data_IF_453750900476
#
_entry.id   IF_453750900476
#
_cell.length_a   1.000
_cell.length_b   1.000
_cell.length_c   1.000
_cell.angle_alpha   90.00
_cell.angle_beta   90.00
_cell.angle_gamma   90.00
#
_symmetry.space_group_name_H-M   'P 1'
#
loop_
_entity.id
_entity.type
_entity.pdbx_description
1 polymer ?
#
# COMPACT_ATOMS: atom_id res chain seq x y z
N UNK A 1 8.71 -14.46 -24.51
CA UNK A 1 9.94 -13.33 -23.73
C UNK A 1 8.80 -12.82 -22.68
N UNK A 2 9.95 -12.87 -21.45
CA UNK A 2 9.16 -12.08 -20.41
C UNK A 2 8.59 -10.59 -20.69
N UNK A 3 7.94 -9.94 -20.18
CA UNK A 3 6.95 -8.37 -20.25
C UNK A 3 8.08 -8.28 -19.60
N UNK A 4 8.42 -6.75 -20.11
CA UNK A 4 9.29 -5.66 -19.64
C UNK A 4 8.60 -5.44 -18.61
N UNK A 5 8.76 -4.40 -17.35
CA UNK A 5 8.50 -3.93 -16.02
C UNK A 5 8.40 -2.24 -16.68
N UNK A 6 7.45 -1.77 -16.32
CA UNK A 6 7.27 -0.28 -15.91
C UNK A 6 6.69 0.48 -15.23
N UNK A 7 7.28 1.37 -14.14
CA UNK A 7 6.93 2.04 -13.51
C UNK A 7 6.54 3.77 -13.26
N UNK A 8 5.77 4.11 -12.39
CA UNK A 8 5.60 5.40 -12.48
C UNK A 8 6.10 5.85 -11.13
N UNK A 9 6.24 7.21 -10.80
CA UNK A 9 6.65 7.53 -9.32
C UNK A 9 6.01 8.43 -9.00
N UNK A 10 5.00 9.33 -8.00
CA UNK A 10 4.58 10.38 -7.55
C UNK A 10 5.41 10.92 -6.06
N UNK A 11 6.05 11.98 -6.70
CA UNK A 11 6.66 13.00 -5.47
C UNK A 11 5.94 14.06 -4.91
N UNK A 12 5.35 13.45 -3.53
CA UNK A 12 4.80 14.83 -2.72
C UNK A 12 5.54 15.67 -2.03
N UNK A 13 5.50 17.07 -2.26
CA UNK A 13 6.09 17.91 -1.25
C UNK A 13 5.11 19.15 -1.17
N UNK A 14 5.99 19.51 -0.06
CA UNK A 14 5.41 21.22 0.16
C UNK A 14 6.61 21.98 -0.44
N UNK A 15 6.06 23.47 -0.92
CA UNK A 15 6.67 24.36 -2.02
C UNK A 15 6.58 25.47 -0.95
N UNK A 16 8.00 26.12 -0.44
CA UNK A 16 7.76 27.63 0.14
C UNK A 16 7.47 28.50 -0.70
N UNK A 17 6.64 29.53 -0.72
CA UNK A 17 6.10 30.61 -1.21
C UNK A 17 6.18 32.00 -0.22
N UNK A 18 6.53 32.99 -1.04
CA UNK A 18 6.63 34.65 -0.65
C UNK A 18 5.45 35.23 -1.31
N UNK A 19 4.95 35.98 -0.39
CA UNK A 19 3.64 36.81 -1.57
C UNK A 19 4.71 38.26 -1.97
N UNK A 20 4.07 38.49 -3.48
CA UNK A 20 4.28 38.97 -4.10
C UNK A 20 4.71 40.72 -3.28
N UNK A 21 5.97 41.31 -3.38
CA UNK A 21 6.31 42.81 -2.51
C UNK A 21 6.77 42.81 -1.14
N UNK A 22 6.99 41.66 -0.83
CA UNK A 22 7.49 40.88 0.97
C UNK A 22 9.09 40.32 0.40
N UNK A 23 9.30 40.56 1.81
CA UNK A 23 10.50 40.27 1.83
C UNK A 23 10.93 38.99 1.70
N UNK A 24 11.65 38.23 1.64
CA UNK A 24 12.28 36.56 1.92
C UNK A 24 12.70 36.59 3.46
N UNK A 25 11.74 36.03 4.33
CA UNK A 25 12.51 35.60 5.74
C UNK A 25 13.69 35.15 5.98
N UNK A 26 14.34 34.20 4.83
CA UNK A 26 16.10 34.05 4.61
C UNK A 26 16.89 34.41 3.23
N UNK A 27 16.92 36.15 3.77
CA UNK A 27 17.59 36.84 2.67
C UNK A 27 19.04 36.28 1.48
N UNK A 28 19.59 35.05 2.05
CA UNK A 28 20.38 34.01 1.56
C UNK A 28 19.57 33.00 0.70
N UNK A 29 18.13 32.67 1.01
CA UNK A 29 17.67 32.19 -0.14
C UNK A 29 18.10 31.98 -1.63
N UNK A 30 18.57 31.47 -2.41
CA UNK A 30 18.66 31.39 -3.99
C UNK A 30 17.60 30.84 -4.45
N UNK A 31 17.21 29.83 -4.24
CA UNK A 31 15.73 29.25 -4.68
C UNK A 31 14.50 30.10 -5.26
N UNK A 32 13.62 29.29 -5.81
CA UNK A 32 12.55 30.14 -6.68
C UNK A 32 11.23 30.25 -5.16
N UNK A 33 11.05 30.99 -4.68
CA UNK A 33 10.25 31.45 -3.51
C UNK A 33 9.27 32.07 -4.43
N UNK A 34 9.35 32.76 -5.21
CA UNK A 34 8.19 34.06 -5.27
C UNK A 34 7.63 33.93 -6.86
N UNK A 35 6.42 33.86 -7.08
CA UNK A 35 5.97 33.29 -8.33
C UNK A 35 5.20 34.39 -8.83
N UNK A 36 5.64 35.37 -9.86
CA UNK A 36 4.26 36.37 -10.21
C UNK A 36 3.30 35.79 -10.81
N UNK A 37 2.53 36.81 -10.46
CA UNK A 37 0.75 37.22 -11.10
C UNK A 37 1.38 37.71 -12.99
N UNK A 38 2.18 37.74 -13.10
CA UNK A 38 2.36 38.07 -14.42
C UNK A 38 2.34 36.77 -15.56
N UNK A 39 2.62 35.64 -15.04
CA UNK A 39 3.16 34.40 -15.62
C UNK A 39 1.84 33.75 -15.73
N UNK A 40 0.56 34.55 -15.32
CA UNK A 40 -0.80 33.38 -14.98
C UNK A 40 -1.30 32.73 -16.43
N UNK A 41 -1.49 31.43 -16.17
CA UNK A 41 -2.79 30.90 -17.23
C UNK A 41 -3.93 31.38 -16.32
N UNK A 42 -5.09 31.69 -17.30
CA UNK A 42 -6.30 31.81 -16.55
C UNK A 42 -6.81 30.40 -15.55
N UNK A 43 -7.16 31.00 -14.39
CA UNK A 43 -7.66 29.61 -13.55
C UNK A 43 -8.98 30.32 -12.99
N UNK A 44 -10.28 29.53 -13.56
CA UNK A 44 -11.58 30.13 -13.53
C UNK A 44 -12.11 29.55 -11.97
N UNK A 45 -11.63 29.34 -11.57
CA UNK A 45 -11.95 28.86 -9.67
C UNK A 45 -11.62 30.15 -9.12
N UNK A 46 -10.13 30.91 -9.30
CA UNK A 46 -9.88 32.02 -8.60
C UNK A 46 -10.86 33.24 -8.86
N UNK A 47 -11.50 33.15 -10.37
CA UNK A 47 -12.10 34.41 -10.42
C UNK A 47 -13.23 34.49 -9.61
N UNK A 48 -14.24 33.77 -9.03
CA UNK A 48 -15.32 33.90 -8.08
C UNK A 48 -15.18 34.77 -6.63
N UNK A 49 -13.65 34.94 -6.15
CA UNK A 49 -13.68 35.12 -5.07
C UNK A 49 -12.95 36.80 -4.75
N UNK A 50 -13.58 38.14 -5.04
CA UNK A 50 -13.18 39.16 -4.60
C UNK A 50 -13.32 39.49 -2.96
N UNK A 51 -12.56 39.60 -2.21
CA UNK A 51 -12.10 40.67 -1.07
C UNK A 51 -11.21 39.87 0.07
N UNK A 52 -10.24 40.16 0.34
CA UNK A 52 -9.55 39.81 1.58
C UNK A 52 -7.86 38.70 1.22
N UNK A 53 -7.51 38.78 2.41
CA UNK A 53 -6.19 38.67 2.43
C UNK A 53 -6.03 36.96 1.39
N UNK A 54 -5.24 37.04 0.39
CA UNK A 54 -5.17 35.93 -0.46
C UNK A 54 -4.60 34.67 0.29
N UNK A 55 -5.51 33.50 0.03
CA UNK A 55 -5.10 32.30 0.66
C UNK A 55 -4.21 31.40 -0.34
N UNK A 56 -3.24 30.48 0.59
CA UNK A 56 -2.31 29.82 -0.25
C UNK A 56 -2.57 29.12 -1.74
N UNK A 57 -4.10 28.72 -1.67
CA UNK A 57 -4.69 28.11 -3.18
C UNK A 57 -4.58 29.53 -4.45
N UNK A 58 -4.86 30.49 -3.92
CA UNK A 58 -4.13 31.31 -5.22
C UNK A 58 -2.50 31.41 -6.07
N UNK A 59 -1.26 30.77 -5.15
CA UNK A 59 -0.16 30.46 -5.99
C UNK A 59 0.08 29.52 -6.60
N UNK A 60 -0.90 28.45 -6.34
CA UNK A 60 -0.61 26.68 -6.87
C UNK A 60 -1.01 26.65 -8.34
N UNK A 61 -1.64 27.04 -8.96
CA UNK A 61 -1.38 27.48 -10.61
C UNK A 61 -0.39 28.16 -10.88
N UNK A 62 -0.08 29.10 -10.52
CA UNK A 62 1.56 29.58 -10.35
C UNK A 62 2.71 29.07 -10.39
N UNK A 63 2.67 28.28 -9.03
CA UNK A 63 3.89 27.37 -8.87
C UNK A 63 4.03 26.08 -9.62
N UNK A 64 2.81 25.52 -9.78
CA UNK A 64 2.45 24.34 -11.45
C UNK A 64 2.62 24.78 -12.57
N UNK A 65 2.71 25.86 -12.64
CA UNK A 65 3.03 26.39 -14.15
C UNK A 65 5.13 26.77 -14.14
N UNK A 66 5.61 26.97 -12.90
CA UNK A 66 7.01 27.42 -12.87
C UNK A 66 7.67 25.82 -12.45
N UNK A 67 7.34 25.06 -12.31
CA UNK A 67 7.35 23.99 -12.15
C UNK A 67 7.37 22.96 -13.50
N UNK A 68 6.31 23.22 -13.80
CA UNK A 68 6.01 22.50 -15.58
C UNK A 68 7.21 23.63 -16.07
N UNK A 69 7.66 24.66 -16.29
CA UNK A 69 8.63 25.55 -16.96
C UNK A 69 10.01 25.25 -16.64
N UNK A 70 10.61 25.01 -15.16
CA UNK A 70 11.73 24.41 -15.10
C UNK A 70 12.14 23.31 -15.89
N UNK A 71 11.03 22.10 -15.38
CA UNK A 71 11.41 20.63 -16.03
C UNK A 71 11.45 20.65 -17.47
N UNK A 72 10.56 21.64 -17.99
CA UNK A 72 10.52 21.33 -19.54
C UNK A 72 11.93 22.19 -20.16
N UNK A 73 12.61 23.41 -19.48
CA UNK A 73 14.13 24.10 -19.48
C UNK A 73 15.02 22.98 -19.13
N UNK A 74 14.82 21.91 -18.45
CA UNK A 74 15.54 20.72 -17.95
C UNK A 74 15.40 19.99 -19.17
N UNK A 75 15.13 19.52 -20.21
CA UNK A 75 15.01 18.92 -21.17
C UNK A 75 14.10 17.78 -21.08
N UNK A 76 13.19 17.83 -19.79
CA UNK A 76 12.30 16.71 -19.41
C UNK A 76 11.14 17.32 -20.10
N UNK A 77 10.44 15.98 -20.84
CA UNK A 77 8.81 16.09 -21.65
C UNK A 77 7.81 16.55 -20.61
N UNK A 78 6.84 17.25 -20.98
CA UNK A 78 6.00 17.51 -19.76
C UNK A 78 4.85 17.99 -20.15
N UNK A 79 4.01 17.18 -19.06
CA UNK A 79 2.80 16.56 -19.29
C UNK A 79 1.59 17.79 -19.63
N UNK A 80 1.00 18.03 -21.15
CA UNK A 80 -0.30 18.79 -21.02
C UNK A 80 -1.38 18.91 -19.98
N UNK A 81 -1.74 17.40 -20.02
CA UNK A 81 -2.66 17.57 -18.37
C UNK A 81 -2.36 16.54 -17.45
N UNK A 82 -3.33 16.39 -16.46
CA UNK A 82 -2.84 15.62 -15.41
C UNK A 82 -3.12 13.68 -15.60
N UNK A 83 -3.64 14.08 -16.47
CA UNK A 83 -4.05 12.19 -17.21
C UNK A 83 -2.87 12.16 -18.52
N UNK A 84 -2.29 13.07 -18.40
CA UNK A 84 -1.03 12.62 -19.69
C UNK A 84 -0.38 11.96 -19.15
N UNK A 85 0.35 10.77 -19.40
CA UNK A 85 1.23 9.56 -19.48
C UNK A 85 2.41 9.61 -19.63
N UNK A 86 2.19 10.41 -20.82
CA UNK A 86 3.24 10.54 -21.68
C UNK A 86 4.67 11.92 -21.18
N UNK A 87 4.21 12.74 -20.40
CA UNK A 87 5.63 13.60 -19.47
C UNK A 87 5.28 13.62 -18.12
N UNK A 88 5.81 14.09 -17.72
CA UNK A 88 6.08 14.72 -16.03
C UNK A 88 5.03 15.65 -15.75
N UNK A 89 4.02 15.22 -15.09
CA UNK A 89 3.05 15.84 -14.68
C UNK A 89 3.30 16.84 -13.68
N UNK A 90 2.75 17.87 -13.21
CA UNK A 90 2.79 18.59 -12.16
C UNK A 90 1.10 18.94 -11.90
N UNK A 91 0.44 18.62 -10.07
CA UNK A 91 -0.64 18.50 -9.97
C UNK A 91 -0.10 19.44 -8.33
N UNK A 92 -1.36 20.05 -7.78
CA UNK A 92 -1.67 20.14 -6.10
C UNK A 92 -2.15 19.62 -5.69
N UNK A 93 -1.63 19.14 -4.52
CA UNK A 93 -2.39 18.37 -3.44
C UNK A 93 -2.82 18.93 -2.50
N UNK A 94 -4.31 18.90 -2.32
CA UNK A 94 -4.79 19.29 -1.37
C UNK A 94 -4.82 18.65 0.04
N UNK A 95 -4.37 17.41 0.50
CA UNK A 95 -4.11 16.15 1.12
C UNK A 95 -3.04 16.76 1.86
N UNK A 96 -1.96 17.45 1.41
CA UNK A 96 -0.70 17.68 2.21
C UNK A 96 -1.18 19.09 2.69
N UNK A 97 -0.59 18.95 4.10
CA UNK A 97 -0.71 19.85 5.42
C UNK A 97 0.58 20.44 5.31
N UNK A 98 0.53 21.80 6.02
CA UNK A 98 1.27 22.27 6.39
C UNK A 98 2.47 22.07 7.35
N UNK A 99 3.48 22.38 7.18
CA UNK A 99 4.69 21.94 8.12
C UNK A 99 4.27 22.31 9.64
N UNK A 100 4.31 21.21 10.34
CA UNK A 100 3.88 21.91 11.98
C UNK A 100 5.03 22.75 12.61
N UNK A 101 4.83 23.24 13.75
CA UNK A 101 5.61 24.14 14.18
C UNK A 101 7.11 23.85 15.02
N UNK A 102 6.72 22.23 15.03
CA UNK A 102 7.97 21.78 15.68
C UNK A 102 9.14 21.38 14.30
N UNK A 103 8.89 21.22 12.80
CA UNK A 103 9.93 21.46 12.19
C UNK A 103 10.77 22.54 11.60
N UNK A 104 12.01 22.07 11.98
CA UNK A 104 13.08 23.43 12.17
C UNK A 104 13.56 23.71 11.00
N UNK A 105 12.25 24.10 9.68
CA UNK A 105 12.78 24.36 8.52
C UNK A 105 11.44 25.41 8.20
N UNK A 106 10.31 25.66 8.74
CA UNK A 106 9.52 26.25 8.56
C UNK A 106 9.73 27.55 8.00
N UNK A 107 10.82 28.31 8.63
CA UNK A 107 11.35 29.88 8.56
C UNK A 107 10.26 30.95 7.88
N UNK A 108 9.58 31.28 8.31
CA UNK A 108 8.18 32.05 7.77
C UNK A 108 7.90 31.70 6.50
N UNK A 109 7.99 30.92 6.16
CA UNK A 109 7.44 31.09 4.78
C UNK A 109 5.91 30.37 4.74
N UNK A 110 5.30 30.43 3.68
CA UNK A 110 3.65 29.97 3.10
C UNK A 110 4.37 28.94 2.24
N UNK A 111 3.51 27.48 2.70
CA UNK A 111 3.79 26.31 1.93
C UNK A 111 2.35 25.93 1.20
N UNK A 112 3.03 25.41 0.28
CA UNK A 112 1.88 24.94 -0.96
C UNK A 112 2.36 23.50 -1.50
N UNK A 113 1.22 22.57 -1.27
CA UNK A 113 1.72 21.07 -1.69
C UNK A 113 1.16 20.66 -3.15
N UNK A 114 2.40 20.01 -3.42
CA UNK A 114 2.66 20.14 -4.86
C UNK A 114 2.89 18.35 -4.71
N UNK A 115 2.41 17.91 -6.43
CA UNK A 115 2.75 16.75 -6.59
C UNK A 115 3.69 16.63 -7.90
N UNK A 116 4.60 15.66 -8.06
CA UNK A 116 5.45 15.55 -9.45
C UNK A 116 5.13 14.19 -9.55
N UNK A 117 4.61 13.99 -10.92
CA UNK A 117 4.47 12.65 -11.35
C UNK A 117 5.21 11.76 -12.68
N UNK A 118 5.99 11.22 -12.16
CA UNK A 118 6.64 10.68 -13.71
C UNK A 118 5.32 10.40 -15.04
N UNK A 119 6.18 10.29 -16.63
CA UNK A 119 5.54 9.33 -17.04
C UNK A 119 5.60 8.36 -17.05
N UNK A 120 4.96 7.51 -17.99
CA UNK A 120 5.12 5.68 -17.40
C UNK A 120 6.20 5.23 -18.06
N UNK A 121 7.33 4.70 -17.55
CA UNK A 121 8.48 4.95 -17.61
C UNK A 121 8.93 3.19 -17.44
N UNK A 122 9.46 2.81 -18.93
CA UNK A 122 10.29 1.67 -18.93
C UNK A 122 11.21 1.37 -17.98
N UNK A 123 11.54 0.43 -17.29
CA UNK A 123 12.33 0.27 -16.00
C UNK A 123 13.93 -0.36 -16.69
N UNK A 124 14.26 0.41 -16.64
CA UNK A 124 16.01 0.88 -17.58
C UNK A 124 16.78 2.00 -16.80
N UNK A 125 18.17 1.35 -16.89
CA UNK A 125 18.61 2.48 -16.16
C UNK A 125 18.80 4.11 -16.32
N UNK A 126 18.44 4.30 -17.89
CA UNK A 126 18.13 5.40 -17.87
C UNK A 126 16.70 6.40 -17.87
N UNK A 127 16.07 5.59 -17.33
CA UNK A 127 14.42 6.16 -16.98
C UNK A 127 14.91 6.35 -15.07
N UNK A 128 15.46 5.54 -14.86
CA UNK A 128 15.86 5.64 -13.09
C UNK A 128 16.77 6.85 -12.93
N UNK A 129 17.83 7.08 -14.11
CA UNK A 129 18.59 7.95 -14.16
C UNK A 129 18.07 9.67 -14.18
N UNK A 130 16.78 9.43 -15.00
CA UNK A 130 15.80 10.65 -15.08
C UNK A 130 15.15 10.96 -13.47
N UNK A 131 15.00 10.57 -13.27
CA UNK A 131 14.09 10.22 -11.91
C UNK A 131 15.23 10.81 -11.28
N UNK A 132 16.42 10.85 -10.98
CA UNK A 132 17.42 11.09 -10.19
C UNK A 132 17.91 12.81 -10.53
N UNK A 133 17.31 13.49 -12.02
CA UNK A 133 17.84 14.28 -12.39
C UNK A 133 16.72 15.10 -11.96
N UNK A 134 15.39 14.73 -12.07
CA UNK A 134 14.61 15.55 -12.04
C UNK A 134 14.51 16.05 -10.32
N UNK A 135 14.45 14.91 -9.33
CA UNK A 135 14.51 15.54 -7.78
C UNK A 135 15.81 16.45 -7.76
N UNK A 136 16.72 15.93 -8.55
CA UNK A 136 18.02 16.96 -8.47
C UNK A 136 17.54 18.13 -8.66
N UNK A 137 16.77 18.48 -10.05
CA UNK A 137 16.74 19.58 -10.71
C UNK A 137 15.59 20.52 -9.71
N UNK A 138 14.58 20.15 -8.94
CA UNK A 138 13.28 20.91 -8.07
C UNK A 138 14.39 20.80 -6.97
N UNK A 139 15.04 20.16 -6.02
CA UNK A 139 16.23 20.82 -5.04
C UNK A 139 16.82 21.76 -5.01
N UNK A 140 17.04 22.05 -6.32
CA UNK A 140 18.37 22.97 -6.74
C UNK A 140 17.37 24.20 -6.88
N UNK A 141 16.18 24.49 -8.06
CA UNK A 141 15.46 25.45 -8.31
C UNK A 141 14.16 26.11 -7.43
N UNK A 142 13.26 24.98 -6.64
CA UNK A 142 12.78 25.36 -5.33
C UNK A 142 13.18 24.82 -4.17
N UNK A 143 12.63 25.86 -3.07
CA UNK A 143 12.57 25.02 -1.28
C UNK A 143 11.75 24.24 -1.57
N UNK A 144 11.78 23.10 -0.84
CA UNK A 144 10.80 22.30 -0.84
C UNK A 144 11.07 21.73 0.44
N UNK A 145 10.18 20.87 1.39
CA UNK A 145 10.38 20.40 2.35
C UNK A 145 9.28 19.34 2.10
N UNK A 146 9.60 17.83 2.85
CA UNK A 146 8.88 16.86 3.26
C UNK A 146 8.12 16.59 5.07
N UNK A 147 7.51 16.39 4.78
CA UNK A 147 7.09 16.33 6.39
C UNK A 147 6.04 14.85 6.08
N UNK A 148 5.03 14.76 7.40
CA UNK A 148 5.04 13.28 7.80
C UNK A 148 3.96 12.85 6.75
N UNK A 149 2.59 14.24 6.22
CA UNK A 149 1.88 14.07 5.55
C UNK A 149 2.23 14.00 3.61
N UNK A 150 3.33 14.37 3.43
CA UNK A 150 3.92 13.94 2.19
C UNK A 150 4.13 12.25 1.88
N UNK A 151 3.92 11.69 0.83
CA UNK A 151 4.35 10.67 0.73
C UNK A 151 5.17 10.24 -0.79
N UNK A 152 5.68 9.46 -1.13
CA UNK A 152 6.21 8.57 -2.24
C UNK A 152 5.43 7.25 -2.52
N UNK A 153 4.65 7.62 -3.77
CA UNK A 153 4.11 6.51 -4.37
C UNK A 153 4.91 6.05 -5.56
N UNK A 154 4.54 4.86 -5.84
CA UNK A 154 5.26 3.99 -6.98
C UNK A 154 4.18 2.92 -7.57
N UNK A 155 3.73 3.01 -9.02
CA UNK A 155 2.98 2.57 -9.62
C UNK A 155 4.41 1.67 -10.74
N UNK A 156 3.63 0.33 -10.45
CA UNK A 156 4.20 -0.45 -11.34
C UNK A 156 3.51 -1.62 -12.26
N UNK A 157 4.07 -1.87 -13.44
CA UNK A 157 3.01 -2.87 -14.69
C UNK A 157 4.27 -3.32 -15.34
N UNK A 158 3.17 -3.90 -16.61
CA UNK A 158 3.95 -3.89 -17.53
C UNK A 158 3.64 -3.38 -19.12
N UNK A 159 3.59 -1.98 -18.69
CA UNK A 159 3.05 -0.97 -19.47
C UNK A 159 1.44 -1.13 -19.94
N UNK A 160 0.98 -1.64 -21.48
CA UNK A 160 -0.18 -2.13 -21.61
C UNK A 160 -0.94 -3.30 -21.11
N UNK A 161 0.01 -4.22 -20.56
CA UNK A 161 -0.17 -5.58 -20.41
C UNK A 161 -0.77 -5.47 -18.80
N UNK A 162 -1.59 -6.59 -18.22
CA UNK A 162 -2.31 -6.85 -16.77
C UNK A 162 -1.18 -7.97 -16.70
N UNK A 163 -0.92 -7.67 -15.19
CA UNK A 163 -0.54 -9.59 -14.84
C UNK A 163 -1.28 -10.39 -14.89
N UNK A 164 -0.87 -11.52 -14.56
CA UNK A 164 -1.80 -12.65 -15.13
C UNK A 164 -2.55 -12.76 -13.60
N UNK A 165 -3.79 -13.38 -13.72
CA UNK A 165 -4.77 -13.57 -12.65
C UNK A 165 -3.54 -14.61 -11.37
N UNK A 166 -2.93 -15.42 -11.89
CA UNK A 166 -1.99 -16.14 -10.84
C UNK A 166 -0.63 -14.92 -10.55
N UNK A 167 -0.26 -14.12 -10.86
CA UNK A 167 0.52 -13.40 -10.40
C UNK A 167 0.04 -12.53 -9.59
N UNK A 168 -1.15 -12.04 -9.74
CA UNK A 168 -2.02 -11.23 -8.76
C UNK A 168 -2.12 -11.73 -7.65
N UNK A 169 -2.78 -13.21 -7.70
CA UNK A 169 -2.62 -13.93 -6.10
C UNK A 169 -1.25 -14.06 -5.35
N UNK A 170 -0.33 -14.18 -6.45
CA UNK A 170 0.85 -14.55 -5.95
C UNK A 170 1.14 -13.19 -5.16
N UNK A 171 0.91 -12.18 -5.70
CA UNK A 171 1.42 -10.77 -5.29
C UNK A 171 0.78 -10.45 -3.92
N UNK A 172 -0.61 -10.36 -3.90
CA UNK A 172 -0.82 -10.11 -3.17
C UNK A 172 -0.86 -10.48 -1.93
N UNK A 173 -0.71 -12.09 -2.03
CA UNK A 173 -0.44 -13.59 -0.33
C UNK A 173 1.40 -12.69 0.02
N UNK A 174 2.08 -12.65 -1.21
CA UNK A 174 3.00 -12.17 -0.79
C UNK A 174 3.50 -10.67 0.22
N UNK A 175 2.67 -9.89 -0.80
CA UNK A 175 2.34 -8.38 0.30
C UNK A 175 1.58 -9.22 1.86
N UNK A 176 1.16 -9.73 1.68
CA UNK A 176 0.59 -9.88 3.10
C UNK A 176 1.19 -10.66 3.88
N UNK A 177 1.51 -11.57 3.74
CA UNK A 177 2.66 -12.30 4.32
C UNK A 177 4.17 -11.37 4.77
N UNK A 178 4.70 -10.67 4.28
CA UNK A 178 5.38 -9.99 4.53
C UNK A 178 5.38 -8.50 4.68
N UNK A 179 4.33 -7.68 4.88
CA UNK A 179 4.17 -6.63 5.04
C UNK A 179 4.44 -6.12 6.23
N UNK A 180 4.99 -6.45 7.14
CA UNK A 180 5.34 -6.43 8.45
C UNK A 180 7.16 -6.54 8.13
N UNK A 181 7.70 -7.11 7.53
CA UNK A 181 8.87 -6.92 6.73
C UNK A 181 9.24 -5.52 6.24
N UNK A 182 8.66 -5.17 5.16
CA UNK A 182 8.21 -4.17 4.07
C UNK A 182 8.08 -2.94 5.33
N UNK A 183 7.25 -2.90 6.11
CA UNK A 183 7.04 -1.84 6.87
C UNK A 183 7.99 -1.35 7.61
N UNK A 184 8.80 -2.44 7.79
CA UNK A 184 10.10 -1.81 8.77
C UNK A 184 11.19 -0.62 8.15
N UNK A 185 11.15 -1.14 6.44
CA UNK A 185 11.51 0.23 6.20
C UNK A 185 10.81 1.37 6.13
N UNK A 186 10.28 1.51 6.34
CA UNK A 186 9.39 2.72 6.86
C UNK A 186 9.19 3.31 8.09
N UNK A 187 9.51 4.93 8.37
CA UNK A 187 9.20 5.17 10.11
C UNK A 187 7.64 5.28 10.38
N UNK A 188 7.16 4.89 11.85
CA UNK A 188 6.40 4.43 12.12
C UNK A 188 5.71 5.45 11.67
N UNK A 189 5.46 6.40 11.62
CA UNK A 189 4.28 7.27 10.82
C UNK A 189 3.49 7.02 9.96
N UNK A 190 4.78 6.13 8.91
CA UNK A 190 3.42 5.84 7.64
C UNK A 190 3.50 4.09 8.16
N UNK A 191 3.58 3.19 9.22
CA UNK A 191 3.09 2.21 9.57
C UNK A 191 1.51 2.08 9.09
N UNK A 192 0.94 3.03 9.44
CA UNK A 192 -0.86 3.08 9.37
C UNK A 192 -0.56 4.21 9.44
N UNK A 193 -1.65 5.36 8.31
CA UNK A 193 -1.53 6.75 8.40
C UNK A 193 -3.09 6.54 7.93
N UNK A 194 -3.81 7.87 7.91
CA UNK A 194 -5.29 8.27 7.11
C UNK A 194 -5.17 7.79 5.40
N UNK A 195 -4.18 8.06 5.08
CA UNK A 195 -4.18 7.58 3.53
C UNK A 195 -3.39 6.31 3.47
N UNK A 196 -2.95 5.21 4.01
CA UNK A 196 -2.00 4.60 3.87
C UNK A 196 -2.02 3.49 5.13
N UNK A 197 -3.07 2.55 4.97
CA UNK A 197 -3.30 1.62 5.87
C UNK A 197 -2.71 0.35 5.93
N UNK A 198 -1.49 -0.12 6.89
CA UNK A 198 -1.47 -1.84 6.78
C UNK A 198 -2.57 -2.75 6.03
N UNK A 199 -2.26 -3.31 5.45
CA UNK A 199 -2.85 -4.58 4.71
C UNK A 199 -3.37 -5.77 5.86
N UNK A 200 -2.30 -6.02 6.77
CA UNK A 200 -2.44 -7.21 7.60
C UNK A 200 -3.67 -6.61 8.61
N UNK A 201 -4.09 -5.32 8.98
CA UNK A 201 -4.90 -4.79 10.04
C UNK A 201 -5.98 -4.51 9.14
N UNK A 202 -5.87 -3.83 8.27
CA UNK A 202 -7.05 -2.88 7.50
C UNK A 202 -7.74 -3.53 6.51
N UNK A 203 -7.25 -4.75 5.18
CA UNK A 203 -7.70 -5.32 4.38
C UNK A 203 -9.28 -6.30 5.22
N UNK A 204 -10.47 -5.90 3.64
CA UNK A 204 -11.55 -6.21 4.23
C UNK A 204 -11.48 -7.50 4.68
N UNK A 205 -10.76 -8.73 4.31
CA UNK A 205 -10.84 -9.87 5.20
C UNK A 205 -10.20 -9.52 6.19
N UNK A 206 -9.34 -9.14 6.79
CA UNK A 206 -8.91 -9.02 8.22
C UNK A 206 -9.98 -8.25 9.01
N UNK A 207 -10.48 -6.95 8.74
CA UNK A 207 -11.34 -6.16 9.31
C UNK A 207 -12.81 -7.20 9.29
N UNK A 208 -12.97 -8.27 8.15
CA UNK A 208 -14.91 -8.68 8.30
C UNK A 208 -14.11 -9.91 9.67
N UNK A 209 -12.63 -10.77 9.32
CA UNK A 209 -12.80 -11.65 10.05
C UNK A 209 -12.37 -11.31 12.08
N UNK A 210 -11.90 -9.76 11.70
CA UNK A 210 -12.00 -9.77 12.89
C UNK A 210 -13.37 -9.66 14.13
N UNK A 211 -14.35 -8.50 13.07
CA UNK A 211 -15.44 -8.67 13.39
C UNK A 211 -16.26 -9.62 13.49
N UNK A 212 -16.09 -10.72 13.16
CA UNK A 212 -16.84 -11.93 13.32
C UNK A 212 -16.24 -12.46 14.29
N UNK A 213 -14.96 -12.57 14.98
CA UNK A 213 -14.23 -13.43 15.41
C UNK A 213 -13.77 -13.36 16.61
N UNK A 214 -13.58 -11.91 17.04
CA UNK A 214 -13.34 -10.93 18.18
C UNK A 214 -11.26 -11.03 17.86
N UNK A 215 -11.10 -11.50 16.71
CA UNK A 215 -9.48 -12.03 16.85
C UNK A 215 -9.15 -11.38 15.32
N UNK A 216 -7.95 -10.92 15.17
CA UNK A 216 -6.88 -11.45 13.89
C UNK A 216 -6.95 -12.32 12.87
N UNK A 217 -7.21 -12.71 12.15
CA UNK A 217 -6.37 -13.84 11.30
C UNK A 217 -4.84 -13.93 11.18
N UNK A 218 -4.31 -15.20 11.31
CA UNK A 218 -3.25 -15.54 11.38
C UNK A 218 -2.59 -15.19 9.68
N UNK A 219 -1.34 -15.25 9.38
CA UNK A 219 -0.72 -14.81 8.19
C UNK A 219 -0.79 -15.85 7.33
N UNK A 220 -0.80 -17.30 8.17
CA UNK A 220 -1.12 -18.55 7.07
C UNK A 220 -2.89 -18.89 6.96
N UNK A 221 -3.20 -18.01 7.52
CA UNK A 221 -5.36 -17.97 6.77
C UNK A 221 -5.39 -17.20 6.28
N UNK A 222 -4.94 -15.76 5.86
CA UNK A 222 -5.07 -15.25 5.10
C UNK A 222 -4.18 -15.44 3.76
N UNK A 223 -2.78 -15.76 3.78
CA UNK A 223 -2.46 -16.42 2.78
C UNK A 223 -3.08 -17.16 2.08
N UNK A 224 -3.58 -18.49 2.69
CA UNK A 224 -4.08 -19.58 2.08
C UNK A 224 -5.32 -19.14 1.61
N UNK A 225 -6.19 -17.98 2.31
CA UNK A 225 -7.55 -17.37 1.75
C UNK A 225 -7.12 -16.80 0.35
N UNK A 226 -6.10 -16.30 0.07
CA UNK A 226 -6.10 -15.38 -1.12
C UNK A 226 -5.10 -16.14 -2.10
N UNK A 227 -4.30 -17.26 -1.58
CA UNK A 227 -4.04 -18.54 -2.68
C UNK A 227 -4.93 -18.90 -3.23
N UNK A 228 -6.16 -19.59 -2.50
CA UNK A 228 -7.30 -20.19 -3.06
C UNK A 228 -8.25 -19.49 -3.35
N UNK A 229 -8.80 -18.31 -4.10
CA UNK A 229 -9.56 -17.37 -3.70
C UNK A 229 -9.81 -17.65 -5.54
N UNK A 230 -10.39 -18.38 -6.14
CA UNK A 230 -10.75 -18.56 -7.49
C UNK A 230 -12.37 -18.81 -7.47
N UNK A 231 -12.33 -17.83 -8.71
CA UNK A 231 -13.75 -18.11 -9.15
C UNK A 231 -14.50 -18.22 -10.49
N UNK A 232 -15.65 -18.29 -11.29
CA UNK A 232 -16.27 -19.03 -12.00
C UNK A 232 -15.10 -18.46 -13.52
N UNK A 233 -14.32 -17.17 -13.17
CA UNK A 233 -13.95 -16.64 -14.26
C UNK A 233 -12.40 -15.33 -13.46
N UNK A 234 -11.32 -15.68 -14.91
CA UNK A 234 -10.52 -14.86 -14.11
C UNK A 234 -10.44 -13.43 -14.11
N UNK A 235 -11.37 -12.89 -14.46
CA UNK A 235 -11.56 -11.47 -14.20
C UNK A 235 -12.99 -11.09 -12.73
N UNK A 236 -13.30 -11.72 -12.35
CA UNK A 236 -14.49 -12.67 -11.50
C UNK A 236 -13.37 -12.45 -10.24
N UNK A 237 -12.19 -13.94 -10.44
CA UNK A 237 -11.29 -13.68 -9.11
C UNK A 237 -10.25 -12.57 -9.16
N UNK A 238 -9.72 -11.60 -10.23
CA UNK A 238 -9.27 -10.47 -9.86
C UNK A 238 -10.29 -9.37 -9.30
N UNK A 239 -11.53 -9.31 -9.23
CA UNK A 239 -12.13 -8.69 -8.43
C UNK A 239 -12.39 -8.85 -7.05
N UNK A 240 -12.53 -10.03 -6.30
CA UNK A 240 -12.89 -11.26 -5.38
C UNK A 240 -11.23 -10.53 -4.38
N UNK A 241 -10.16 -11.53 -5.44
CA UNK A 241 -8.93 -10.81 -4.78
C UNK A 241 -8.54 -9.45 -4.20
N UNK A 242 -9.00 -8.24 -5.37
CA UNK A 242 -8.71 -6.98 -5.07
C UNK A 242 -9.68 -6.69 -3.70
N UNK A 243 -11.13 -6.96 -4.01
CA UNK A 243 -11.90 -6.96 -2.35
C UNK A 243 -11.38 -7.43 -1.17
N UNK A 244 -10.71 -8.56 -1.33
CA UNK A 244 -10.12 -9.24 -0.17
C UNK A 244 -8.98 -8.37 0.47
N UNK A 245 -8.06 -8.00 -0.19
CA UNK A 245 -7.24 -7.39 0.50
C UNK A 245 -7.17 -5.85 -0.14
N UNK A 246 -7.94 -5.17 -0.34
CA UNK A 246 -8.04 -3.62 0.09
C UNK A 246 -8.88 -2.81 1.37
N UNK A 247 -8.44 -1.57 0.96
CA UNK A 247 -8.66 -1.07 2.70
C UNK A 247 -9.80 -0.57 2.74
N UNK A 248 -11.01 -0.26 2.90
CA UNK A 248 -12.92 -0.23 2.71
C UNK A 248 -13.47 -0.28 2.25
N UNK A 249 -13.98 0.51 1.12
CA UNK A 249 -14.80 0.31 -0.28
C UNK A 249 -14.20 0.93 -1.54
N UNK A 250 -13.13 1.71 -1.32
CA UNK A 250 -12.13 2.63 -2.33
C UNK A 250 -11.20 1.85 -2.88
N UNK A 251 -10.60 1.25 -1.48
CA UNK A 251 -9.29 0.76 -1.39
C UNK A 251 -7.86 1.37 -1.84
N UNK A 252 -8.02 3.05 -1.99
CA UNK A 252 -7.57 4.09 -2.31
C UNK A 252 -6.86 4.47 -0.83
N UNK A 253 -7.36 4.25 0.37
CA UNK A 253 -6.21 4.41 1.82
C UNK A 253 -5.59 3.32 2.12
N UNK A 254 -5.12 2.04 0.99
CA UNK A 254 -4.24 1.18 1.58
C UNK A 254 -3.02 1.49 1.84
N UNK A 255 -1.82 0.88 1.94
CA UNK A 255 -0.21 0.91 2.06
C UNK A 255 0.07 0.70 0.57
N UNK A 256 -1.14 -0.05 -0.14
CA UNK A 256 -0.83 -0.96 -1.52
C UNK A 256 -2.46 -0.57 -2.01
N UNK A 257 -2.55 -0.06 -3.12
CA UNK A 257 -3.47 0.02 -4.13
C UNK A 257 -3.83 -0.68 -5.18
N UNK A 258 -4.57 -1.79 -5.04
CA UNK A 258 -4.81 -2.85 -6.35
C UNK A 258 -5.89 -2.76 -7.39
N UNK A 259 -6.59 -1.49 -7.27
CA UNK A 259 -7.66 -1.07 -8.49
C UNK A 259 -7.23 -1.31 -9.95
N UNK A 260 -6.14 -0.78 -9.73
CA UNK A 260 -5.51 -0.93 -11.41
C UNK A 260 -4.93 -2.48 -12.14
N UNK A 261 -5.10 -3.01 -11.09
CA UNK A 261 -5.19 -4.55 -11.34
C UNK A 261 -6.87 -5.42 -11.31
N UNK A 262 -7.71 -4.44 -11.27
CA UNK A 262 -9.11 -4.90 -11.54
C UNK A 262 -9.49 -4.62 -13.37
N UNK A 263 -9.97 -5.71 -13.77
CA UNK A 263 -10.12 -6.02 -14.81
C UNK A 263 -11.31 -4.47 -15.43
N UNK A 264 -10.81 -3.62 -15.68
CA UNK A 264 -11.75 -2.60 -16.21
C UNK A 264 -12.24 -2.46 -17.87
N UNK A 265 -11.86 -3.40 -18.51
CA UNK A 265 -11.85 -3.59 -20.23
C UNK A 265 -10.84 -2.17 -20.89
N UNK A 266 -11.62 -1.82 -22.06
CA UNK A 266 -10.63 -1.51 -23.12
C UNK A 266 -10.45 0.12 -22.82
N UNK A 267 -10.67 0.74 -21.98
CA UNK A 267 -10.62 1.98 -21.64
C UNK A 267 -10.11 2.26 -20.11
N UNK A 268 -9.36 0.86 -19.27
CA UNK A 268 -8.77 1.16 -18.38
C UNK A 268 -7.51 2.17 -18.28
N UNK A 269 -7.24 2.64 -17.23
CA UNK A 269 -6.22 3.00 -16.81
C UNK A 269 -5.08 1.92 -16.86
N UNK A 270 -3.64 2.30 -17.60
CA UNK A 270 -2.62 1.83 -17.36
C UNK A 270 -2.32 0.40 -16.09
N UNK A 271 -2.40 -1.00 -16.03
CA UNK A 271 -3.06 -1.92 -15.45
C UNK A 271 -1.69 -1.81 -14.23
N UNK A 272 -1.94 -0.90 -13.27
CA UNK A 272 -0.90 -0.87 -12.13
C UNK A 272 -1.12 -1.21 -10.98
N UNK A 273 -0.07 -1.74 -9.94
CA UNK A 273 -0.14 -2.04 -8.44
C UNK A 273 0.31 -0.41 -7.94
N UNK A 274 -0.14 0.16 -6.64
CA UNK A 274 0.29 1.40 -6.46
C UNK A 274 1.13 0.86 -5.35
N UNK A 275 2.20 1.68 -4.69
CA UNK A 275 2.55 1.36 -3.46
C UNK A 275 3.08 2.48 -2.74
N UNK A 276 1.70 2.77 -1.47
CA UNK A 276 1.85 4.15 -1.01
C UNK A 276 2.59 4.53 0.45
N UNK A 277 2.96 3.01 0.58
CA UNK A 277 3.91 2.93 2.34
C UNK A 277 4.85 3.85 2.44
N UNK A 278 5.81 4.39 1.44
CA UNK A 278 7.22 5.21 1.58
C UNK A 278 6.66 6.64 1.91
N UNK A 279 7.35 7.55 2.97
CA UNK A 279 7.10 8.63 3.12
C UNK A 279 8.05 9.36 1.73
N UNK A 280 7.57 10.72 1.62
CA UNK A 280 7.77 11.74 1.62
C UNK A 280 9.36 12.04 1.00
N UNK A 281 9.84 11.99 -0.11
CA UNK A 281 11.10 12.13 -0.41
C UNK A 281 11.81 12.88 -1.52
N UNK A 282 12.90 13.60 -1.82
CA UNK A 282 13.08 14.15 -2.89
C UNK A 282 15.03 13.76 -3.25
N UNK A 283 14.91 12.56 -2.03
CA UNK A 283 16.72 11.86 -2.31
C UNK A 283 16.53 11.36 -3.53
N UNK A 284 16.84 11.34 -4.64
CA UNK A 284 16.76 10.50 -5.98
C UNK A 284 17.25 8.79 -5.86
N UNK A 285 18.58 8.96 -5.25
CA UNK A 285 18.68 7.41 -4.63
C UNK A 285 17.70 6.98 -3.97
N UNK A 286 17.49 7.34 -2.86
CA UNK A 286 16.51 6.47 -2.28
C UNK A 286 15.33 6.62 -3.05
N UNK A 287 14.65 7.11 -3.73
CA UNK A 287 13.35 6.84 -4.76
C UNK A 287 13.71 5.78 -5.88
N UNK A 288 15.30 5.47 -6.29
CA UNK A 288 15.89 4.86 -7.18
C UNK A 288 15.84 3.09 -6.49
N UNK A 289 16.31 3.16 -5.39
CA UNK A 289 16.45 1.85 -4.79
C UNK A 289 15.39 1.00 -4.11
N UNK A 290 14.37 2.06 -4.02
CA UNK A 290 12.69 2.09 -3.75
C UNK A 290 12.31 1.14 -4.83
N UNK A 291 12.13 1.89 -6.11
CA UNK A 291 11.56 1.37 -7.03
C UNK A 291 12.61 0.16 -7.74
N UNK A 292 13.71 -0.12 -7.78
CA UNK A 292 14.38 -0.93 -8.01
C UNK A 292 13.68 -2.32 -7.08
N UNK A 293 13.47 -2.08 -5.48
CA UNK A 293 13.30 -3.11 -4.94
C UNK A 293 11.89 -3.39 -5.01
N UNK A 294 11.39 -2.91 -5.24
CA UNK A 294 10.00 -2.89 -5.46
C UNK A 294 9.64 -3.52 -7.03
N UNK A 295 10.49 -3.39 -8.06
CA UNK A 295 10.09 -4.06 -9.56
C UNK A 295 11.36 -5.46 -8.95
N UNK A 296 12.24 -5.44 -8.13
CA UNK A 296 12.84 -6.92 -7.92
C UNK A 296 12.02 -7.85 -7.26
N UNK A 297 11.18 -7.51 -6.48
CA UNK A 297 10.60 -8.15 -5.65
C UNK A 297 9.49 -9.01 -6.52
N UNK A 298 8.59 -7.91 -7.35
CA UNK A 298 7.43 -8.26 -8.31
C UNK A 298 8.21 -9.13 -9.40
N UNK A 299 9.34 -9.27 -9.94
CA UNK A 299 10.03 -10.11 -10.62
C UNK A 299 10.32 -11.51 -9.87
N UNK A 300 10.83 -11.39 -8.91
CA UNK A 300 11.19 -12.82 -8.38
C UNK A 300 9.33 -13.32 -7.92
N UNK A 301 8.41 -12.79 -7.51
CA UNK A 301 7.53 -13.31 -7.48
C UNK A 301 7.12 -14.01 -9.26
N UNK A 302 7.18 -13.35 -10.02
CA UNK A 302 6.61 -13.93 -11.63
C UNK A 302 7.29 -14.55 -12.14
N UNK A 303 8.76 -14.57 -11.59
CA UNK A 303 9.66 -15.73 -11.92
C UNK A 303 9.72 -17.23 -11.08
N UNK A 304 9.02 -17.37 -10.30
CA UNK A 304 8.80 -18.64 -9.20
C UNK A 304 7.56 -18.78 -9.43
N UNK A 305 7.79 -20.58 -9.62
CA UNK A 305 7.18 -21.61 -10.02
C UNK A 305 6.15 -21.78 -8.40
N UNK A 306 4.54 -21.77 -8.86
CA UNK A 306 3.69 -21.15 -8.05
C UNK A 306 3.60 -22.30 -6.68
N UNK A 307 4.03 -23.67 -7.08
CA UNK A 307 3.94 -24.49 -5.50
C UNK A 307 5.12 -23.76 -4.58
N UNK A 308 6.31 -24.02 -5.27
CA UNK A 308 7.69 -23.67 -4.96
C UNK A 308 7.61 -22.03 -3.51
N UNK A 309 6.49 -21.28 -4.94
CA UNK A 309 6.47 -19.81 -4.16
C UNK A 309 5.24 -20.02 -2.95
N UNK A 310 4.25 -20.98 -3.06
CA UNK A 310 3.50 -21.12 -2.15
C UNK A 310 3.92 -21.44 -0.67
N UNK A 311 4.39 -22.69 -1.08
CA UNK A 311 5.50 -23.62 -0.18
C UNK A 311 5.96 -22.18 0.63
N UNK A 312 7.28 -21.72 0.16
CA UNK A 312 7.86 -20.44 1.00
C UNK A 312 6.93 -19.88 1.96
N UNK A 313 6.13 -19.19 1.11
CA UNK A 313 4.60 -18.49 2.10
C UNK A 313 4.61 -19.04 3.28
N UNK A 314 3.76 -20.63 2.80
CA UNK A 314 3.27 -21.09 4.22
C UNK A 314 4.31 -21.51 5.31
N UNK A 315 5.85 -21.62 5.18
CA UNK A 315 6.92 -22.69 5.83
C UNK A 315 7.14 -21.06 6.58
N UNK A 316 7.35 -19.87 5.52
CA UNK A 316 6.83 -18.76 6.79
C UNK A 316 5.95 -17.96 7.74
N UNK A 317 4.80 -18.34 6.95
CA UNK A 317 3.64 -17.98 7.40
C UNK A 317 3.83 -18.73 9.21
N UNK A 318 3.91 -20.25 9.10
CA UNK A 318 3.73 -21.11 9.98
C UNK A 318 5.16 -20.74 11.54
N UNK A 319 5.98 -20.21 11.28
CA UNK A 319 6.73 -19.49 11.70
C UNK A 319 6.26 -18.15 12.19
N UNK A 320 5.61 -17.62 11.96
CA UNK A 320 4.67 -16.52 12.48
C UNK A 320 4.50 -16.83 13.80
N UNK A 321 5.15 -16.82 15.05
CA UNK A 321 4.52 -17.34 16.43
C UNK A 321 3.79 -16.14 16.66
N UNK A 322 3.47 -14.89 16.70
CA UNK A 322 2.81 -13.70 16.68
C UNK A 322 3.06 -12.59 15.72
N UNK A 323 2.46 -11.68 16.21
CA UNK A 323 2.38 -10.36 15.08
C UNK A 323 1.68 -9.32 16.41
N UNK A 324 2.65 -8.28 16.35
CA UNK A 324 2.18 -6.77 16.93
C UNK A 324 0.67 -6.52 16.32
N UNK A 325 -0.28 -6.14 17.39
CA UNK A 325 -1.45 -5.53 17.01
C UNK A 325 -1.98 -4.59 17.62
N UNK A 326 -1.02 -3.56 18.41
CA UNK A 326 -1.64 -2.35 19.04
C UNK A 326 -2.48 -2.55 20.13
N UNK A 327 -2.70 -3.85 21.31
CA UNK A 327 -3.98 -3.94 21.82
C UNK A 327 -3.14 -3.58 23.33
N UNK A 328 -1.87 -2.76 23.34
CA UNK A 328 -1.13 -2.38 24.73
C UNK A 328 -0.90 -3.97 25.34
N UNK A 329 -0.37 -5.29 24.42
CA UNK A 329 0.09 -5.66 25.13
C UNK A 329 1.27 -6.61 24.32
N UNK A 330 1.43 -5.52 23.52
CA UNK A 330 2.61 -6.28 22.60
C UNK A 330 4.07 -6.19 23.23
N UNK A 331 4.45 -5.49 24.09
CA UNK A 331 5.49 -5.49 24.74
C UNK A 331 5.61 -6.70 25.76
N UNK A 332 4.57 -7.07 26.15
CA UNK A 332 3.95 -8.42 26.95
C UNK A 332 4.04 -9.27 26.46
N UNK A 333 4.11 -9.44 25.41
CA UNK A 333 3.98 -10.83 24.39
C UNK A 333 5.33 -10.94 24.02
N UNK A 334 5.83 -9.74 23.38
CA UNK A 334 7.40 -9.70 23.38
C UNK A 334 8.24 -10.24 24.15
N UNK A 335 8.21 -10.10 25.45
CA UNK A 335 8.76 -10.25 27.02
C UNK A 335 8.55 -11.99 27.03
N UNK A 336 7.76 -12.29 26.81
CA UNK A 336 7.29 -14.30 26.48
C UNK A 336 7.53 -14.52 25.81
N UNK A 337 7.44 -14.24 24.32
CA UNK A 337 7.63 -15.35 23.25
C UNK A 337 9.02 -14.49 22.45
N UNK A 338 9.48 -13.76 22.86
CA UNK A 338 10.79 -13.46 21.88
C UNK A 338 10.10 -12.38 20.94
N UNK A 339 11.19 -12.21 20.17
CA UNK A 339 10.62 -10.71 18.52
C UNK A 339 9.39 -11.48 17.93
N UNK A 340 8.32 -10.79 16.94
CA UNK A 340 8.46 -11.08 15.70
C UNK A 340 9.23 -11.67 14.31
N UNK A 341 8.36 -12.38 14.01
CA UNK A 341 9.15 -12.94 12.76
C UNK A 341 9.99 -11.75 12.28
N UNK A 342 9.24 -10.53 11.66
CA UNK A 342 9.92 -9.77 11.25
C UNK A 342 11.15 -8.72 11.98
N UNK A 343 10.92 -8.80 13.22
CA UNK A 343 12.08 -8.33 14.37
C UNK A 343 13.24 -9.00 14.59
N UNK A 344 13.44 -10.64 14.26
CA UNK A 344 13.85 -10.93 14.90
C UNK A 344 14.48 -12.42 14.19
N UNK A 345 14.03 -13.70 13.30
CA UNK A 345 14.27 -14.62 12.80
C UNK A 345 14.26 -14.84 11.19
N UNK A 346 13.34 -13.84 10.75
CA UNK A 346 13.56 -13.30 9.11
C UNK A 346 12.88 -11.98 9.36
N UNK A 347 13.84 -11.31 8.79
CA UNK A 347 13.89 -9.81 9.00
C UNK A 347 13.55 -9.16 7.57
N UNK A 348 13.67 -8.08 7.12
CA UNK A 348 13.42 -7.51 5.95
C UNK A 348 14.49 -7.33 5.38
N UNK A 349 15.80 -7.63 5.41
CA UNK A 349 17.09 -7.81 4.98
C UNK A 349 17.44 -9.12 4.95
N UNK A 350 16.61 -10.22 5.53
CA UNK A 350 17.07 -11.74 4.96
C UNK A 350 16.18 -12.22 4.27
N UNK A 351 15.03 -11.55 4.11
CA UNK A 351 13.58 -11.67 3.18
C UNK A 351 14.54 -10.90 1.64
N UNK A 352 15.13 -9.81 1.61
CA UNK A 352 15.68 -8.93 0.56
C UNK A 352 16.74 -9.68 -0.58
N UNK A 353 17.69 -10.69 0.88
CA UNK A 353 18.67 -11.25 0.37
C UNK A 353 17.97 -12.76 -0.50
N UNK A 354 17.17 -13.36 0.61
CA UNK A 354 16.44 -14.19 0.24
C UNK A 354 15.64 -14.39 -1.62
N UNK A 355 15.31 -13.38 -1.92
CA UNK A 355 14.87 -13.50 -2.80
C UNK A 355 15.72 -12.17 -4.11
N UNK A 356 17.12 -12.44 -3.64
CA UNK A 356 18.50 -12.02 -4.43
C UNK A 356 18.53 -10.87 -4.78
N UNK A 357 17.82 -9.64 -4.01
CA UNK A 357 18.11 -7.77 -3.96
C UNK A 357 18.99 -7.65 -2.80
N UNK A 358 20.02 -8.26 -3.41
CA UNK A 358 21.67 -7.53 -2.59
C UNK A 358 22.10 -6.82 -2.15
N UNK A 359 21.62 -6.00 -2.98
CA UNK A 359 22.26 -4.83 -3.26
C UNK A 359 21.09 -3.95 -2.24
N UNK A 360 19.98 -3.93 -2.88
CA UNK A 360 18.24 -3.03 -1.47
C UNK A 360 18.84 -3.57 -0.85
N UNK A 361 19.12 -4.67 -0.09
CA UNK A 361 19.90 -5.58 1.28
C UNK A 361 20.96 -4.73 1.85
N UNK A 362 21.78 -4.30 1.27
CA UNK A 362 22.66 -3.76 1.41
C UNK A 362 22.93 -2.14 1.78
N UNK A 363 21.81 -1.80 0.90
CA UNK A 363 21.19 -0.37 0.77
C UNK A 363 20.49 -0.02 2.25
N UNK A 364 19.27 -1.06 2.42
CA UNK A 364 18.80 -0.52 3.63
C UNK A 364 18.86 -1.31 4.82
N UNK A 365 20.00 -2.00 4.92
CA UNK A 365 19.96 -2.75 6.14
C UNK A 365 20.41 -2.06 7.30
N UNK A 366 20.58 -0.48 7.66
CA UNK A 366 20.98 0.71 8.54
C UNK A 366 20.00 1.58 8.58
N UNK A 367 18.77 1.25 7.83
CA UNK A 367 17.63 1.96 7.53
C UNK A 367 16.34 1.61 8.03
N UNK A 368 16.46 0.57 8.74
CA UNK A 368 15.48 -0.25 9.28
C UNK A 368 14.50 -0.26 10.45
N UNK A 369 13.26 0.49 10.62
CA UNK A 369 12.98 0.79 11.55
C UNK A 369 12.25 -0.68 12.52
N UNK A 370 12.15 0.05 13.67
CA UNK A 370 11.88 -1.01 14.99
C UNK A 370 10.29 -0.41 15.69
N UNK A 371 9.21 -1.29 15.12
CA UNK A 371 8.02 -0.37 15.53
C UNK A 371 7.19 -0.81 16.42
N UNK A 372 7.04 0.44 17.07
CA UNK A 372 5.74 -0.43 18.25
C UNK A 372 4.90 0.25 18.41
N UNK A 373 3.94 -0.52 17.83
CA UNK A 373 2.64 -0.27 17.21
C UNK A 373 2.12 0.56 17.97
N UNK A 374 1.13 1.84 17.50
CA UNK A 374 0.77 2.36 18.38
C UNK A 374 -1.18 1.86 18.74
N UNK A 375 -1.77 2.06 19.50
CA UNK A 375 -3.02 1.48 20.02
C UNK A 375 -3.72 1.75 19.18
N UNK A 376 -4.49 0.58 18.85
CA UNK A 376 -5.71 1.12 17.89
C UNK A 376 -6.97 0.76 18.55
N UNK A 377 -7.74 2.01 18.42
CA UNK A 377 -9.11 1.72 18.71
C UNK A 377 -9.96 0.75 18.59
N UNK A 378 -10.48 -0.31 18.67
CA UNK A 378 -11.29 -1.17 17.90
C UNK A 378 -12.82 -1.15 17.97
N UNK A 379 -13.57 -0.99 17.35
CA UNK A 379 -15.12 -0.85 17.72
C UNK A 379 -14.90 -2.28 17.73
N UNK A 380 -15.34 -2.34 19.44
CA UNK A 380 -16.00 -3.56 19.48
C UNK A 380 -18.00 -3.82 19.13
N UNK A 381 -18.04 -3.93 18.13
CA UNK A 381 -19.40 -4.70 18.06
C UNK A 381 -20.41 -6.09 19.35
N UNK A 382 -20.55 -5.67 19.78
CA UNK A 382 -21.23 -6.71 20.74
C UNK A 382 -21.34 -8.25 20.23
N UNK A 383 -20.26 -9.07 21.12
CA UNK A 383 -20.54 -10.24 20.54
C UNK A 383 -21.43 -10.81 19.69
N UNK A 384 -21.09 -11.32 18.81
CA UNK A 384 -21.80 -12.35 18.22
C UNK A 384 -21.33 -13.63 18.66
N UNK A 385 -21.29 -14.34 20.13
CA UNK A 385 -20.66 -15.27 20.24
C UNK A 385 -21.39 -16.87 19.73
N UNK A 386 -20.97 -17.16 18.95
CA UNK A 386 -21.14 -18.62 18.32
C UNK A 386 -19.78 -19.23 18.81
N UNK A 387 -19.62 -20.17 19.28
CA UNK A 387 -18.34 -20.39 19.19
C UNK A 387 -17.82 -20.59 17.86
N UNK A 388 -16.55 -21.02 17.66
CA UNK A 388 -15.92 -20.91 16.37
C UNK A 388 -15.97 -22.46 15.97
N UNK A 389 -16.99 -22.87 15.28
CA UNK A 389 -17.16 -24.04 14.35
C UNK A 389 -16.29 -24.21 13.53
N UNK A 390 -15.15 -24.64 13.43
CA UNK A 390 -14.44 -24.73 12.17
C UNK A 390 -15.26 -26.36 11.24
N UNK A 391 -15.50 -26.04 9.89
CA UNK A 391 -15.96 -26.55 8.76
C UNK A 391 -15.07 -28.41 8.78
N UNK A 392 -13.53 -28.17 9.34
CA UNK A 392 -12.68 -29.16 9.20
C UNK A 392 -13.02 -30.08 10.29
N UNK A 393 -13.29 -29.81 11.08
CA UNK A 393 -14.24 -30.89 12.15
C UNK A 393 -15.37 -32.17 11.82
N UNK A 394 -16.27 -31.10 10.82
CA UNK A 394 -17.01 -32.18 10.08
C UNK A 394 -16.01 -33.02 9.42
N UNK A 395 -15.25 -32.64 8.63
CA UNK A 395 -14.68 -33.51 7.89
C UNK A 395 -13.38 -34.70 8.43
N UNK A 396 -13.12 -34.32 9.77
CA UNK A 396 -12.19 -34.92 10.65
C UNK A 396 -13.17 -35.98 11.43
N UNK A 397 -13.74 -35.80 12.11
CA UNK A 397 -15.15 -35.75 12.73
C UNK A 397 -15.84 -37.33 11.67
N UNK A 398 -16.11 -37.35 11.15
CA UNK A 398 -17.12 -38.14 10.56
C UNK A 398 -15.49 -39.32 9.46
N UNK A 399 -14.30 -38.96 10.19
CA UNK A 399 -13.12 -39.73 9.90
C UNK A 399 -12.86 -40.54 10.34
N UNK A 400 -12.23 -39.60 12.07
CA UNK A 400 -11.41 -40.29 12.71
C UNK A 400 -11.87 -39.94 14.61
N UNK A 401 -13.74 -39.68 14.64
CA UNK A 401 -14.20 -39.93 15.78
C UNK A 401 -13.45 -39.31 17.15
N UNK A 402 -12.54 -38.36 16.89
CA UNK A 402 -12.24 -37.44 18.07
C UNK A 402 -12.84 -36.32 18.23
N UNK A 403 -13.02 -36.08 19.69
CA UNK A 403 -13.19 -34.60 20.30
C UNK A 403 -12.24 -34.09 20.77
N UNK A 404 -11.74 -33.20 20.06
CA UNK A 404 -10.23 -32.43 20.30
C UNK A 404 -10.87 -31.13 21.15
N UNK A 405 -9.75 -30.95 21.84
CA UNK A 405 -9.43 -29.98 22.75
C UNK A 405 -8.80 -28.56 21.86
N UNK A 406 -8.79 -27.52 22.39
CA UNK A 406 -8.05 -26.07 21.77
C UNK A 406 -6.94 -26.23 21.13
N UNK A 407 -6.14 -26.76 22.06
CA UNK A 407 -4.97 -27.21 21.18
C UNK A 407 -4.50 -27.62 20.39
N UNK A 408 -5.49 -29.20 19.90
CA UNK A 408 -5.72 -30.26 19.02
C UNK A 408 -6.80 -29.29 17.79
N UNK A 409 -7.11 -28.25 18.23
CA UNK A 409 -7.99 -27.42 16.94
C UNK A 409 -6.92 -26.97 16.26
N UNK A 410 -5.71 -25.86 16.69
CA UNK A 410 -5.02 -25.08 16.19
C UNK A 410 -4.33 -25.99 15.33
N UNK A 411 -3.52 -26.78 15.69
CA UNK A 411 -2.79 -28.26 15.03
C UNK A 411 -3.69 -28.78 13.79
N UNK A 412 -4.78 -28.82 13.63
CA UNK A 412 -5.69 -29.59 12.79
C UNK A 412 -6.16 -28.82 11.85
N UNK A 413 -6.50 -27.51 11.72
CA UNK A 413 -6.43 -25.66 11.25
C UNK A 413 -4.94 -25.90 10.32
N UNK A 414 -3.76 -25.83 11.24
CA UNK A 414 -2.36 -25.96 10.68
C UNK A 414 -2.46 -27.31 9.72
N UNK A 415 -2.88 -28.45 9.86
CA UNK A 415 -2.79 -29.27 9.28
C UNK A 415 -3.78 -29.45 7.84
N UNK A 416 -4.68 -28.78 7.78
CA UNK A 416 -6.19 -28.37 7.09
C UNK A 416 -5.55 -27.54 5.60
N UNK A 417 -4.85 -26.59 6.34
CA UNK A 417 -3.98 -25.03 5.93
C UNK A 417 -2.66 -25.57 4.74
N UNK A 418 -1.94 -26.33 5.34
CA UNK A 418 -0.96 -26.97 4.99
C UNK A 418 -1.51 -28.32 3.95
N UNK A 419 -2.70 -28.68 3.92
CA UNK A 419 -3.21 -29.23 3.05
C UNK A 419 -3.61 -28.75 1.88
N UNK A 420 -4.34 -27.64 2.13
CA UNK A 420 -5.12 -27.09 1.11
C UNK A 420 -3.84 -26.19 0.23
N UNK A 421 -2.90 -25.71 1.22
CA UNK A 421 -1.18 -25.85 0.36
C UNK A 421 -0.87 -26.98 -0.68
N UNK A 422 -0.33 -28.03 -0.36
CA UNK A 422 -0.29 -28.88 -0.94
C UNK A 422 -1.57 -29.29 -1.95
N UNK A 423 -2.23 -29.31 -1.80
CA UNK A 423 -3.65 -29.67 -2.71
C UNK A 423 -3.79 -28.85 -3.71
N UNK A 424 -3.25 -27.24 -3.48
CA UNK A 424 -3.15 -26.10 -4.42
C UNK A 424 -1.98 -26.42 -5.34
N UNK A 425 -0.70 -26.91 -4.90
CA UNK A 425 0.90 -27.07 -5.16
C UNK A 425 0.50 -28.31 -6.68
N UNK A 426 0.11 -29.62 -6.30
CA UNK A 426 -0.29 -31.05 -6.40
C UNK A 426 -1.11 -30.39 -8.15
N UNK A 427 -2.17 -29.50 -7.67
CA UNK A 427 -2.94 -29.32 -8.62
C UNK A 427 -2.64 -28.71 -9.99
N UNK A 428 -1.76 -27.67 -9.38
CA UNK A 428 -1.15 -27.09 -11.05
C UNK A 428 -0.32 -27.43 -11.22
N UNK A 429 0.99 -28.49 -11.15
CA UNK A 429 1.72 -29.15 -11.25
C UNK A 429 0.92 -30.26 -12.51
N UNK A 430 -0.33 -30.24 -12.72
CA UNK A 430 -0.78 -31.33 -13.39
C UNK A 430 -1.38 -30.39 -15.02
N UNK A 431 -1.30 -29.18 -15.10
CA UNK A 431 -1.74 -28.36 -16.66
C UNK A 431 -3.39 -28.51 -16.91
N UNK A 432 -4.00 -29.18 -16.25
CA UNK A 432 -5.59 -29.69 -16.69
C UNK A 432 -6.47 -29.25 -15.91
N UNK A 433 -6.21 -27.82 -15.46
CA UNK A 433 -7.44 -27.23 -15.20
C UNK A 433 -8.99 -27.38 -16.22
N UNK A 434 -10.09 -27.91 -15.81
CA UNK A 434 -11.04 -27.29 -16.10
C UNK A 434 -12.12 -26.85 -15.28
N UNK A 435 -12.53 -25.88 -15.60
CA UNK A 435 -13.70 -24.73 -14.24
C UNK A 435 -14.78 -25.56 -13.96
N UNK A 436 -14.76 -26.95 -14.28
CA UNK A 436 -16.14 -26.93 -13.62
C UNK A 436 -16.11 -28.07 -12.27
N UNK A 437 -15.62 -28.14 -11.41
CA UNK A 437 -15.60 -28.83 -10.45
C UNK A 437 -15.02 -28.30 -9.01
N UNK A 438 -16.08 -27.64 -8.59
CA UNK A 438 -16.60 -26.85 -6.99
C UNK A 438 -15.86 -25.47 -6.75
N UNK A 439 -16.35 -24.79 -7.75
CA UNK A 439 -16.89 -23.32 -7.70
C UNK A 439 -17.83 -22.82 -6.10
N UNK A 440 -18.61 -23.97 -5.19
CA UNK A 440 -19.31 -23.97 -4.73
C UNK A 440 -18.71 -24.85 -3.40
N UNK A 441 -17.72 -25.37 -3.53
CA UNK A 441 -16.55 -25.97 -2.02
C UNK A 441 -16.51 -24.58 -1.09
N UNK A 442 -17.29 -24.50 0.03
CA UNK A 442 -17.47 -23.38 0.42
C UNK A 442 -16.15 -23.19 1.96
N UNK A 443 -15.17 -23.09 1.23
CA UNK A 443 -13.76 -22.85 2.74
C UNK A 443 -14.53 -22.59 3.59
N UNK A 444 -16.07 -22.01 3.92
CA UNK A 444 -16.66 -21.92 5.05
C UNK A 444 -18.00 -21.74 5.42
N UNK A 445 -19.01 -21.84 6.20
CA UNK A 445 -20.21 -22.06 5.89
C UNK A 445 -20.35 -20.73 5.49
N UNK A 446 -21.82 -20.62 4.84
CA UNK A 446 -22.59 -19.69 4.45
C UNK A 446 -23.77 -20.00 5.93
N UNK A 447 -23.77 -19.55 6.98
CA UNK A 447 -24.95 -19.57 7.42
C UNK A 447 -26.20 -19.21 6.76
N UNK A 448 -27.21 -20.13 6.45
CA UNK A 448 -27.95 -19.74 5.50
C UNK A 448 -28.77 -18.33 6.41
N UNK A 449 -29.25 -18.37 5.31
CA UNK A 449 -29.84 -16.49 5.36
C UNK A 449 -31.31 -16.98 6.67
N UNK A 450 -31.52 -17.43 7.59
CA UNK A 450 -32.43 -17.70 8.16
C UNK A 450 -32.70 -16.11 9.22
N UNK A 451 -33.29 -15.74 8.21
CA UNK A 451 -33.88 -13.91 9.04
C UNK A 451 -33.46 -14.03 10.48
N UNK A 452 -32.47 -12.98 10.37
CA UNK A 452 -32.63 -12.43 12.16
C UNK A 452 -33.10 -10.46 11.85
N UNK A 453 -34.41 -11.19 12.21
CA UNK A 453 -35.44 -9.86 12.50
C UNK A 453 -34.49 -8.49 13.40
N UNK A 454 -34.04 -8.03 12.42
CA UNK A 454 -33.37 -6.57 13.25
C UNK A 454 -34.24 -5.51 14.01
N UNK A 455 -34.71 -5.79 15.60
CA UNK A 455 -35.19 -5.17 15.77
C UNK A 455 -34.11 -3.65 16.27
N UNK A 456 -34.82 -2.89 15.63
CA UNK A 456 -34.90 -1.66 15.92
C UNK A 456 -34.76 -0.73 17.45
N UNK A 457 -33.14 -0.31 17.24
CA UNK A 457 -33.31 0.65 18.81
C UNK A 457 -32.17 1.42 18.37
N UNK A 458 -32.36 2.70 18.09
CA UNK A 458 -32.07 3.48 18.17
C UNK A 458 -30.44 4.46 18.21
N UNK A 459 -30.26 5.14 17.39
CA UNK A 459 -29.15 6.45 17.47
C UNK A 459 -28.11 6.52 18.17
N UNK A 460 -26.77 6.43 17.63
CA UNK A 460 -25.47 7.12 17.81
C UNK A 460 -24.88 7.23 16.92
N UNK A 461 -25.05 9.05 17.49
CA UNK A 461 -24.84 10.00 16.59
C UNK A 461 -23.64 10.16 15.95
N UNK A 462 -23.04 10.01 15.02
CA UNK A 462 -22.36 10.45 14.06
C UNK A 462 -22.10 12.49 14.36
N UNK A 463 -21.51 12.54 15.38
CA UNK A 463 -21.49 14.08 15.81
C UNK A 463 -19.64 14.14 16.75
N UNK A 464 -18.50 14.28 15.93
CA UNK A 464 -17.26 14.51 16.76
C UNK A 464 -16.32 14.84 15.77
N UNK A 465 -15.77 15.07 15.12
CA UNK A 465 -14.31 15.62 15.41
C UNK A 465 -14.81 16.89 13.59
N UNK A 466 -15.47 17.77 13.91
CA UNK A 466 -15.29 18.70 12.95
C UNK A 466 -15.25 20.27 14.29
N UNK A 467 -13.99 20.15 14.15
CA UNK A 467 -13.28 21.63 15.11
C UNK A 467 -12.50 22.23 14.78
N UNK A 468 -12.34 23.40 13.44
CA UNK A 468 -11.53 24.54 13.04
C UNK A 468 -10.20 24.31 12.47
#
# INVERSE_FOLDING_TARGET
MSKSFTFGVELEMMVAFVLEGEEKPDSTETRIVVFPSNDEPRDPENESRHTGEFPPAFYKSRIIAEFKRTIGKGGFPVASTETDTSGWAVVGDTSLNHPTDTEEETEDYDWCGIEVKTPALPFTPQSLQAVKDVCTLIQQRFKTLQNTTTGLHVHIGHGKSCFSTHDVSKIMAFIYAFEPQLSSLHPVHRYSHMYGHAMRHNCNFSQSFQRRHGVMPSALMAVTKILTTIESDMSSTRRELADLVSSGSCGKNGNYNFNGLEDRGVNAEVPTLEFRQHEGTMDGELVVQWVQLLVGMLKFIEDEEYASFAKFLFDTAEKEKWQKVGDEKDAKREASMGPTLADGEFTVIDLLRYIGLNEQADYFKDRVHKHDIPPYTVPVLKKVSKELSWEYRKEFEEGVGMSAEPETNDQLRKYFQGFQGARLAAKMEDDGWTLAENSRARLWSVHSEDSVSVEDSDEISTSLYYRR
#
